data_IF_026960943168
#
_entry.id   IF_026960943168
#
_cell.length_a   1.000
_cell.length_b   1.000
_cell.length_c   1.000
_cell.angle_alpha   90.00
_cell.angle_beta   90.00
_cell.angle_gamma   90.00
#
_symmetry.space_group_name_H-M   'P 1'
#
loop_
_entity.id
_entity.type
_entity.pdbx_description
1 polymer ?
#
# COMPACT_ATOMS: atom_id res chain seq x y z
N UNK A 1 -5.90 11.84 -9.11
CA UNK A 1 -4.57 11.46 -7.90
C UNK A 1 -5.39 11.49 -7.01
N UNK A 2 -4.90 10.09 -6.78
CA UNK A 2 -5.63 9.36 -5.22
C UNK A 2 -4.85 9.63 -4.37
N UNK A 3 -4.76 9.94 -2.70
CA UNK A 3 -4.27 10.19 -1.70
C UNK A 3 -4.22 9.27 -0.46
N UNK A 4 -3.60 8.10 -0.35
CA UNK A 4 -4.29 7.40 0.71
C UNK A 4 -3.14 7.88 2.08
N UNK A 5 -3.72 8.20 2.77
CA UNK A 5 -2.88 8.50 4.34
C UNK A 5 -3.69 7.39 5.15
N UNK A 6 -2.38 6.95 6.31
CA UNK A 6 -2.66 5.54 6.67
C UNK A 6 -3.00 4.44 6.07
N UNK A 7 -2.21 4.05 5.09
CA UNK A 7 -2.75 3.48 4.30
C UNK A 7 -2.61 1.83 4.52
N UNK A 8 -1.52 1.91 5.76
CA UNK A 8 -1.82 0.09 6.15
C UNK A 8 -2.97 -0.42 6.79
N UNK A 9 -3.92 0.68 6.88
CA UNK A 9 -5.29 0.17 7.34
C UNK A 9 -6.23 -0.34 6.53
N UNK A 10 -5.80 -0.15 5.22
CA UNK A 10 -6.72 -0.29 3.95
C UNK A 10 -6.07 -1.62 3.27
N UNK A 11 -4.48 -1.47 3.03
CA UNK A 11 -3.91 -2.32 2.16
C UNK A 11 -4.28 -3.47 2.38
N UNK A 12 -3.99 -4.93 2.19
CA UNK A 12 -4.00 -6.24 2.42
C UNK A 12 -5.26 -6.75 4.05
N UNK A 13 -6.02 -5.38 3.87
CA UNK A 13 -6.94 -5.87 5.11
C UNK A 13 -8.28 -6.00 4.58
N UNK A 14 -8.78 -7.52 5.65
CA UNK A 14 -10.25 -7.57 5.34
C UNK A 14 -11.30 -7.30 6.43
N UNK A 15 -12.49 -7.13 5.89
CA UNK A 15 -13.68 -6.91 6.69
C UNK A 15 -14.65 -7.52 6.88
N UNK A 16 -15.19 -7.85 8.03
CA UNK A 16 -16.75 -8.40 8.00
C UNK A 16 -16.39 -9.59 9.27
N UNK A 17 -17.19 -10.58 9.21
CA UNK A 17 -17.07 -11.68 10.08
C UNK A 17 -17.04 -12.83 9.16
N UNK A 18 -16.46 -14.45 9.11
CA UNK A 18 -16.25 -15.34 8.47
C UNK A 18 -17.34 -15.27 7.08
N UNK A 19 -18.57 -15.19 7.78
CA UNK A 19 -19.40 -15.33 6.71
C UNK A 19 -20.03 -14.35 5.17
N UNK A 20 -18.91 -12.78 6.19
CA UNK A 20 -19.33 -11.52 5.01
C UNK A 20 -18.18 -10.69 4.95
N UNK A 21 -16.83 -11.80 3.86
CA UNK A 21 -15.86 -11.07 4.10
C UNK A 21 -15.65 -10.29 2.43
N UNK A 22 -15.54 -8.40 3.04
CA UNK A 22 -15.27 -7.46 2.06
C UNK A 22 -13.62 -7.43 2.17
N UNK A 23 -13.50 -7.18 1.44
CA UNK A 23 -12.01 -7.32 0.46
C UNK A 23 -12.04 -5.48 0.05
N UNK A 24 -10.69 -5.42 0.82
CA UNK A 24 -10.66 -3.57 0.60
C UNK A 24 -9.68 -3.30 -0.53
N UNK A 25 -9.50 -3.93 -1.49
CA UNK A 25 -9.10 -4.60 -2.91
C UNK A 25 -8.70 -2.88 -3.45
N UNK A 26 -9.82 -2.35 -3.62
CA UNK A 26 -9.98 -1.03 -4.41
C UNK A 26 -8.60 -0.07 -4.41
N UNK A 27 -7.87 0.18 -3.47
CA UNK A 27 -6.92 0.53 -3.43
C UNK A 27 -5.78 -0.08 -4.33
N UNK A 28 -5.39 -1.11 -3.76
CA UNK A 28 -4.31 -2.62 -4.87
C UNK A 28 -4.55 -2.02 -6.22
N UNK A 29 -6.38 -2.59 -6.48
CA UNK A 29 -6.46 -2.28 -7.90
C UNK A 29 -6.04 -0.65 -8.49
N UNK A 30 -6.15 0.16 -7.95
CA UNK A 30 -5.32 1.40 -8.45
C UNK A 30 -3.72 1.43 -8.56
N UNK A 31 -3.30 0.76 -7.57
CA UNK A 31 -2.03 0.97 -7.73
C UNK A 31 -1.48 -0.24 -8.82
N UNK A 32 -2.28 -1.03 -8.96
CA UNK A 32 -1.46 -1.80 -10.05
C UNK A 32 -2.00 -1.54 -11.83
N UNK A 33 -3.42 -0.93 -11.40
CA UNK A 33 -4.01 -0.65 -13.25
C UNK A 33 -4.26 0.72 -13.57
N UNK A 34 -4.26 1.95 -12.37
CA UNK A 34 -4.59 3.34 -11.97
C UNK A 34 -3.59 3.84 -13.02
N UNK A 35 -2.61 3.59 -13.76
CA UNK A 35 -1.81 3.97 -14.60
C UNK A 35 -2.67 3.84 -16.19
N UNK A 36 -3.54 2.98 -16.43
CA UNK A 36 -4.04 2.60 -17.61
C UNK A 36 -5.24 3.57 -17.81
N UNK A 37 -5.56 4.54 -16.64
CA UNK A 37 -6.74 4.91 -16.82
C UNK A 37 -6.89 6.43 -16.43
N UNK A 38 -5.42 6.72 -16.24
CA UNK A 38 -4.20 7.99 -16.47
C UNK A 38 -4.75 8.49 -14.47
N UNK A 39 -5.44 7.30 -13.55
CA UNK A 39 -5.13 7.89 -12.38
C UNK A 39 -3.56 7.42 -11.89
N UNK A 40 -3.23 8.09 -10.91
CA UNK A 40 -2.29 7.95 -10.19
C UNK A 40 -2.39 8.08 -8.74
N UNK A 41 -1.95 7.10 -8.07
CA UNK A 41 -2.08 7.00 -6.15
C UNK A 41 -0.58 7.36 -5.47
N UNK A 42 -0.63 8.05 -4.50
CA UNK A 42 0.12 8.10 -3.40
C UNK A 42 -0.02 7.48 -2.27
N UNK A 43 0.45 6.82 -1.49
CA UNK A 43 0.32 6.04 -0.28
C UNK A 43 1.47 6.51 1.04
N UNK A 44 0.66 7.05 1.76
CA UNK A 44 1.12 7.59 3.22
C UNK A 44 1.08 6.23 4.42
N UNK A 45 2.38 6.17 4.94
CA UNK A 45 2.07 5.24 6.14
C UNK A 45 3.51 5.40 6.70
N UNK A 46 3.32 5.28 7.68
CA UNK A 46 4.35 4.79 8.88
C UNK A 46 4.83 3.61 9.43
N UNK A 47 4.03 2.56 8.92
CA UNK A 47 4.03 1.16 8.50
C UNK A 47 4.42 0.63 7.06
N UNK A 48 5.59 0.60 6.60
CA UNK A 48 5.99 0.09 5.41
C UNK A 48 6.03 -1.67 5.27
N UNK A 49 6.26 -2.18 6.43
CA UNK A 49 6.23 -3.91 6.47
C UNK A 49 4.05 -3.93 6.17
N UNK A 50 3.53 -3.45 6.73
CA UNK A 50 2.23 -3.38 6.49
C UNK A 50 1.33 -3.57 5.34
N UNK A 51 1.89 -2.90 4.96
CA UNK A 51 2.15 -2.92 2.92
C UNK A 51 2.10 -3.89 2.66
N UNK A 52 1.66 -4.61 1.45
CA UNK A 52 1.52 -5.68 0.55
C UNK A 52 2.73 -5.60 -0.62
N UNK A 53 3.86 -6.76 -0.34
CA UNK A 53 4.78 -6.85 -1.56
C UNK A 53 4.53 -5.71 -2.81
N UNK A 54 2.99 -6.98 -3.21
CA UNK A 54 2.32 -6.61 -4.38
C UNK A 54 1.53 -5.33 -4.98
N UNK A 55 1.96 -4.45 -3.99
CA UNK A 55 1.36 -3.05 -3.98
C UNK A 55 2.72 -2.36 -3.60
N UNK A 56 3.55 -2.42 -3.05
CA UNK A 56 5.01 -1.57 -3.20
C UNK A 56 5.87 -1.79 -4.23
N UNK A 57 5.73 -3.07 -4.97
CA UNK A 57 6.66 -3.08 -6.45
C UNK A 57 5.91 -2.14 -7.31
N UNK A 58 4.55 -1.68 -7.01
CA UNK A 58 3.86 -1.05 -8.33
C UNK A 58 4.90 0.40 -8.18
N UNK A 59 4.77 0.70 -6.95
CA UNK A 59 5.09 2.50 -6.38
C UNK A 59 6.34 2.73 -6.82
N UNK A 60 6.61 3.70 -8.74
CA UNK A 60 7.57 3.96 -9.39
C UNK A 60 8.64 4.65 -8.68
N UNK A 61 7.69 5.89 -7.40
CA UNK A 61 8.67 6.16 -6.70
C UNK A 61 8.29 6.53 -4.96
N UNK A 62 9.08 5.99 -4.58
CA UNK A 62 9.31 5.79 -2.95
C UNK A 62 9.85 7.03 -2.34
N UNK A 63 9.47 7.69 -1.31
CA UNK A 63 9.39 9.17 -0.33
C UNK A 63 9.95 8.77 0.91
N UNK A 64 11.13 7.92 1.47
CA UNK A 64 11.23 7.50 2.47
C UNK A 64 12.44 8.17 3.57
N UNK A 65 11.63 8.75 5.03
CA UNK A 65 12.21 9.31 5.29
C UNK A 65 12.96 8.23 6.59
N UNK A 66 13.58 9.02 7.67
CA UNK A 66 14.37 8.06 8.38
C UNK A 66 13.60 6.68 9.24
N UNK A 67 13.91 5.52 8.75
CA UNK A 67 13.78 4.44 9.29
C UNK A 67 14.70 3.59 10.58
N UNK A 68 13.82 3.52 11.67
CA UNK A 68 14.72 3.07 12.87
C UNK A 68 14.91 1.34 13.20
N UNK A 69 13.59 1.06 12.41
CA UNK A 69 12.90 -0.38 12.65
C UNK A 69 14.05 -1.48 11.18
N UNK A 70 14.49 -2.54 11.55
CA UNK A 70 15.43 -3.01 10.70
C UNK A 70 14.20 -3.60 9.53
N UNK A 71 13.21 -3.99 10.32
CA UNK A 71 12.07 -4.75 9.28
C UNK A 71 11.56 -3.96 7.90
N UNK A 72 11.06 -2.72 8.93
CA UNK A 72 10.90 -1.99 7.87
C UNK A 72 11.97 -1.28 6.62
N UNK A 73 12.89 -1.31 7.11
CA UNK A 73 14.11 -1.32 6.06
C UNK A 73 14.52 -1.70 5.28
N UNK A 74 14.05 -2.92 5.66
CA UNK A 74 14.57 -4.49 4.93
C UNK A 74 13.23 -4.47 3.68
N UNK A 75 12.12 -4.18 4.00
CA UNK A 75 10.86 -4.06 2.93
C UNK A 75 10.90 -2.40 1.63
N UNK A 76 11.43 -1.55 2.64
CA UNK A 76 11.84 -0.72 1.67
C UNK A 76 12.81 -1.04 0.81
N UNK A 77 14.00 -1.54 1.14
CA UNK A 77 15.15 -1.83 0.32
C UNK A 77 14.61 -2.76 -0.18
N UNK A 78 13.43 -3.75 -0.51
CA UNK A 78 13.44 -4.99 -1.19
C UNK A 78 11.96 -4.14 -2.32
N UNK A 79 11.64 -2.93 -2.09
CA UNK A 79 10.25 -2.59 -2.92
C UNK A 79 11.11 -2.10 -4.08
#
# INVERSE_FOLDING_TARGET
MVILDEAHNFLGKTLGSEDDVQNLDAFELIAKEGRKYGLNICLVTQRPRDITEGVLSQMGTLLVHRLTNDRDREVVERA
#
